data_IF_876225132586
#
_entry.id   IF_876225132586
#
_cell.length_a   1.000
_cell.length_b   1.000
_cell.length_c   1.000
_cell.angle_alpha   90.00
_cell.angle_beta   90.00
_cell.angle_gamma   90.00
#
_symmetry.space_group_name_H-M   'P 1'
#
loop_
_entity.id
_entity.type
_entity.pdbx_description
1 polymer ?
#
# COMPACT_ATOMS: atom_id res chain seq x y z
N UNK A 1 9.84 -20.01 19.67
CA UNK A 1 9.61 -18.57 19.82
C UNK A 1 10.65 -17.63 19.75
N UNK A 2 11.05 -17.27 18.25
CA UNK A 2 12.70 -16.70 17.95
C UNK A 2 12.66 -16.32 17.02
N UNK A 3 11.26 -15.56 16.16
CA UNK A 3 11.69 -14.70 15.00
C UNK A 3 10.88 -13.56 15.11
N UNK A 4 10.91 -12.52 16.45
CA UNK A 4 10.50 -11.22 16.65
C UNK A 4 11.54 -10.30 16.29
N UNK A 5 12.95 -10.49 16.36
CA UNK A 5 14.41 -9.75 16.51
C UNK A 5 14.74 -9.27 15.40
N UNK A 6 14.34 -8.87 13.89
CA UNK A 6 14.63 -8.74 13.05
C UNK A 6 14.21 -7.30 12.26
N UNK A 7 14.76 -6.07 12.96
CA UNK A 7 14.46 -5.19 11.71
C UNK A 7 14.83 -3.84 12.77
N UNK A 8 14.02 -3.54 13.29
CA UNK A 8 14.51 -2.36 14.55
C UNK A 8 16.35 -2.43 15.20
N UNK A 9 16.37 -3.75 15.84
CA UNK A 9 18.16 -3.58 16.05
C UNK A 9 18.73 -3.51 14.97
N UNK A 10 18.86 -3.44 13.39
CA UNK A 10 19.48 -3.52 12.51
C UNK A 10 19.42 -1.88 12.31
N UNK A 11 18.15 -1.08 12.66
CA UNK A 11 18.29 0.34 12.66
C UNK A 11 18.48 0.96 13.66
N UNK A 12 19.10 0.26 14.97
CA UNK A 12 19.39 1.28 16.34
C UNK A 12 21.14 1.16 16.04
N UNK A 13 21.63 0.13 15.29
CA UNK A 13 22.90 0.08 14.99
C UNK A 13 23.75 0.49 14.12
N UNK A 14 22.59 1.01 13.25
CA UNK A 14 23.29 2.28 12.16
C UNK A 14 23.14 3.52 13.02
N UNK A 15 22.34 3.58 14.35
CA UNK A 15 21.83 5.23 14.99
C UNK A 15 22.85 5.53 15.70
N UNK A 16 23.26 4.29 16.80
CA UNK A 16 24.37 4.20 17.90
C UNK A 16 25.83 4.52 17.65
N UNK A 17 25.95 4.51 16.08
CA UNK A 17 27.33 4.64 16.07
C UNK A 17 27.16 6.23 15.42
N UNK A 18 26.63 7.28 15.96
CA UNK A 18 26.50 8.80 15.50
C UNK A 18 26.61 9.46 16.86
N UNK A 19 27.00 9.28 18.00
CA UNK A 19 27.99 10.03 18.99
C UNK A 19 29.00 10.69 18.54
N UNK A 20 29.64 10.49 17.19
CA UNK A 20 30.69 11.43 16.79
C UNK A 20 30.05 12.87 16.69
N UNK A 21 31.62 13.44 17.21
CA UNK A 21 31.36 14.78 17.39
C UNK A 21 30.81 15.48 15.86
N UNK A 22 29.96 16.14 15.97
CA UNK A 22 29.67 16.66 14.46
C UNK A 22 30.68 17.47 14.10
N UNK A 23 31.40 16.67 12.67
CA UNK A 23 32.67 17.37 12.15
C UNK A 23 32.21 19.33 11.88
N UNK A 24 33.19 19.88 12.56
CA UNK A 24 33.18 21.30 12.50
C UNK A 24 33.43 21.60 11.25
N UNK A 25 32.75 22.54 10.34
CA UNK A 25 33.27 22.78 9.08
C UNK A 25 35.03 23.18 8.92
N UNK A 26 35.10 22.71 8.07
CA UNK A 26 36.71 22.95 7.83
C UNK A 26 37.01 24.61 7.58
N UNK A 27 37.38 25.33 8.74
CA UNK A 27 37.60 26.60 8.69
C UNK A 27 38.94 26.56 7.93
N UNK A 28 39.00 27.47 6.10
CA UNK A 28 40.21 28.07 5.72
C UNK A 28 41.05 28.76 5.78
N UNK A 29 42.31 29.01 6.04
CA UNK A 29 43.19 30.02 6.90
C UNK A 29 43.58 31.14 5.13
N UNK A 30 43.19 30.82 4.15
CA UNK A 30 43.80 31.64 3.18
C UNK A 30 42.49 31.10 1.77
N UNK A 31 42.04 31.96 0.73
CA UNK A 31 42.00 31.98 -0.62
C UNK A 31 42.46 30.60 -1.24
N UNK A 32 43.69 30.63 -1.06
CA UNK A 32 44.45 29.45 -2.04
C UNK A 32 44.48 28.11 -0.68
N UNK A 33 44.67 28.30 -0.07
CA UNK A 33 43.60 26.67 0.94
C UNK A 33 42.32 26.13 0.35
N UNK A 34 41.66 27.41 0.47
CA UNK A 34 40.09 26.84 0.47
C UNK A 34 40.24 26.54 -1.34
N UNK A 35 40.73 26.74 -2.28
CA UNK A 35 41.01 26.37 -3.76
C UNK A 35 41.44 25.00 -3.77
N UNK A 36 42.60 24.71 -3.31
CA UNK A 36 43.09 23.50 -3.27
C UNK A 36 42.41 22.46 -3.28
N UNK A 37 41.69 23.16 -1.76
CA UNK A 37 40.82 21.83 -1.12
C UNK A 37 39.23 21.64 -1.89
N UNK A 38 38.94 22.69 -2.21
CA UNK A 38 37.84 22.38 -3.22
C UNK A 38 38.28 21.92 -4.48
N UNK A 39 39.51 21.86 -4.66
CA UNK A 39 40.04 21.12 -6.11
C UNK A 39 39.61 19.26 -5.98
N UNK A 40 40.69 19.44 -4.61
CA UNK A 40 40.29 17.84 -3.94
C UNK A 40 38.90 17.71 -3.63
N UNK A 41 38.26 18.02 -3.43
CA UNK A 41 36.57 17.46 -2.57
C UNK A 41 36.24 16.84 -4.66
N UNK A 42 36.53 18.20 -5.41
CA UNK A 42 36.33 17.99 -7.03
C UNK A 42 36.54 16.63 -7.84
N UNK A 43 37.79 16.63 -7.58
CA UNK A 43 38.64 15.35 -8.38
C UNK A 43 38.02 14.20 -7.46
N UNK A 44 37.94 13.95 -6.19
CA UNK A 44 37.03 13.16 -5.11
C UNK A 44 35.67 12.86 -5.56
N UNK A 45 34.85 13.80 -5.87
CA UNK A 45 33.58 13.65 -6.68
C UNK A 45 33.56 12.81 -7.79
N UNK A 46 34.53 13.58 -8.71
CA UNK A 46 34.31 13.02 -10.09
C UNK A 46 35.17 11.49 -10.06
N UNK A 47 36.40 11.23 -8.91
CA UNK A 47 36.50 9.75 -8.75
C UNK A 47 35.78 8.60 -8.48
N UNK A 48 34.77 8.89 -7.93
CA UNK A 48 33.43 8.71 -7.32
C UNK A 48 32.01 8.29 -8.32
N UNK A 49 32.23 9.41 -8.55
CA UNK A 49 31.33 9.21 -10.17
C UNK A 49 31.54 8.55 -10.97
N UNK A 50 33.04 8.11 -11.22
CA UNK A 50 33.55 6.97 -12.83
C UNK A 50 33.21 5.96 -11.70
N UNK A 51 34.00 5.92 -10.61
CA UNK A 51 33.59 4.07 -9.76
C UNK A 51 32.39 3.57 -9.70
N UNK A 52 31.15 4.62 -9.60
CA UNK A 52 29.87 4.14 -9.63
C UNK A 52 29.07 3.71 -10.95
N UNK A 53 29.47 4.61 -12.09
CA UNK A 53 29.51 4.51 -13.33
C UNK A 53 30.08 3.15 -13.50
N UNK A 54 31.08 2.75 -13.16
CA UNK A 54 31.86 1.28 -13.16
C UNK A 54 30.96 0.39 -12.84
N UNK A 55 30.70 0.33 -11.30
CA UNK A 55 30.04 -0.57 -10.83
C UNK A 55 28.82 -0.51 -11.84
N UNK A 56 27.78 0.22 -11.40
CA UNK A 56 26.31 -0.08 -12.53
C UNK A 56 26.27 -0.34 -13.53
N UNK A 57 27.61 -0.38 -14.35
CA UNK A 57 27.90 -1.66 -15.43
C UNK A 57 28.29 -2.17 -15.56
N UNK A 58 28.99 -2.89 -14.24
CA UNK A 58 29.31 -4.31 -13.93
C UNK A 58 27.96 -5.18 -12.97
N UNK A 59 27.16 -4.63 -12.18
CA UNK A 59 26.14 -5.24 -11.28
C UNK A 59 24.85 -4.76 -11.54
N UNK A 60 24.24 -6.13 -11.60
CA UNK A 60 22.69 -6.13 -12.11
C UNK A 60 22.07 -6.66 -10.47
N UNK A 61 20.69 -6.20 -10.19
CA UNK A 61 19.75 -6.15 -8.96
C UNK A 61 18.52 -7.32 -9.95
N UNK A 62 18.75 -8.42 -9.25
CA UNK A 62 17.83 -9.52 -9.61
C UNK A 62 16.75 -9.69 -8.10
N UNK A 63 16.03 -10.52 -8.58
CA UNK A 63 14.53 -10.80 -6.84
C UNK A 63 15.13 -12.27 -6.97
N UNK A 64 15.34 -13.34 -6.11
CA UNK A 64 15.05 -14.69 -6.02
C UNK A 64 13.85 -14.85 -6.02
N UNK A 65 13.53 -15.83 -6.89
CA UNK A 65 11.64 -16.63 -7.20
C UNK A 65 11.16 -17.37 -5.59
N UNK A 66 12.31 -18.03 -4.73
CA UNK A 66 12.03 -18.39 -3.74
C UNK A 66 12.00 -17.61 -2.21
N UNK A 67 13.07 -16.73 -2.26
CA UNK A 67 13.08 -16.36 -1.12
C UNK A 67 12.56 -14.85 -1.37
N UNK A 68 12.52 -14.18 -2.36
CA UNK A 68 11.38 -12.91 -2.40
C UNK A 68 12.57 -11.87 -2.29
N UNK A 69 14.00 -12.41 -2.21
CA UNK A 69 15.25 -11.77 -1.89
C UNK A 69 15.71 -10.75 -2.96
N UNK A 70 16.48 -9.65 -2.83
CA UNK A 70 17.79 -9.10 -3.60
C UNK A 70 18.91 -9.55 -3.37
N UNK A 71 19.32 -9.88 -4.77
CA UNK A 71 20.51 -10.49 -5.38
C UNK A 71 21.19 -9.63 -6.29
N UNK A 72 22.48 -9.55 -6.10
CA UNK A 72 23.07 -8.58 -6.96
C UNK A 72 24.16 -9.70 -8.29
N UNK A 73 24.03 -9.65 -9.09
CA UNK A 73 25.13 -10.38 -10.01
C UNK A 73 26.20 -9.65 -11.02
N UNK A 74 27.19 -9.84 -10.60
CA UNK A 74 28.73 -9.37 -11.37
C UNK A 74 28.25 -9.88 -12.81
N UNK A 75 27.80 -9.02 -13.79
CA UNK A 75 27.76 -9.34 -14.82
C UNK A 75 28.85 -9.60 -15.76
N UNK A 76 30.35 -9.54 -15.30
CA UNK A 76 31.36 -9.72 -15.86
C UNK A 76 32.34 -11.26 -15.18
N UNK A 77 31.93 -11.62 -14.12
CA UNK A 77 32.65 -12.67 -13.53
C UNK A 77 31.54 -13.79 -13.46
N UNK A 78 29.86 -13.57 -13.34
CA UNK A 78 29.15 -14.29 -13.16
C UNK A 78 28.76 -14.27 -11.99
N UNK A 79 29.53 -14.07 -10.91
CA UNK A 79 29.55 -14.47 -9.40
C UNK A 79 28.41 -13.29 -8.95
N UNK A 80 27.48 -14.04 -8.23
CA UNK A 80 26.31 -13.76 -6.97
C UNK A 80 26.67 -13.17 -5.91
N UNK A 81 26.31 -12.03 -5.39
CA UNK A 81 26.13 -11.33 -4.27
C UNK A 81 25.09 -11.10 -3.38
N UNK A 82 24.84 -11.25 -2.15
CA UNK A 82 23.72 -10.52 -1.20
C UNK A 82 23.97 -9.08 -0.86
N UNK A 83 25.14 -8.87 -0.72
CA UNK A 83 25.24 -7.83 -0.57
C UNK A 83 25.66 -6.59 -1.66
N UNK A 84 25.11 -5.38 -1.42
CA UNK A 84 25.22 -4.42 -2.71
C UNK A 84 26.81 -3.96 -2.58
N UNK A 85 27.29 -3.43 -3.68
CA UNK A 85 28.24 -2.93 -3.80
C UNK A 85 28.30 -1.59 -3.22
N UNK A 86 29.86 -1.05 -2.64
CA UNK A 86 29.45 -0.52 -1.25
C UNK A 86 29.66 1.24 -1.33
N UNK A 87 29.53 1.72 -3.28
CA UNK A 87 28.99 2.70 -3.37
C UNK A 87 28.11 3.07 -4.28
N UNK A 88 27.31 2.28 -4.30
CA UNK A 88 25.55 1.97 -5.03
C UNK A 88 24.32 2.03 -4.36
N UNK A 89 23.93 3.00 -3.77
CA UNK A 89 22.88 2.59 -2.62
C UNK A 89 21.59 2.40 -3.64
N UNK A 90 21.73 1.93 -4.90
CA UNK A 90 20.74 1.46 -5.74
C UNK A 90 21.32 0.80 -6.82
N UNK A 91 21.48 -0.39 -6.92
CA UNK A 91 22.04 -1.28 -7.99
C UNK A 91 20.25 -1.32 -9.05
N UNK A 92 21.01 -0.72 -10.56
CA UNK A 92 19.56 -1.45 -11.36
C UNK A 92 19.18 -2.47 -11.67
N UNK A 93 17.88 -3.06 -11.79
CA UNK A 93 17.36 -4.46 -12.56
C UNK A 93 17.55 -4.21 -13.63
N UNK A 94 18.19 -5.27 -14.64
CA UNK A 94 17.92 -5.31 -15.69
C UNK A 94 16.90 -4.68 -17.00
N UNK A 95 15.96 -4.43 -16.39
CA UNK A 95 14.66 -3.62 -17.26
C UNK A 95 15.27 -2.19 -17.09
N UNK A 96 15.80 -1.42 -15.70
CA UNK A 96 15.75 -0.51 -15.59
C UNK A 96 17.38 0.18 -16.52
N UNK A 97 18.15 -0.73 -16.36
CA UNK A 97 19.48 -0.70 -17.06
C UNK A 97 18.72 -0.48 -18.69
N UNK A 98 18.19 -1.51 -19.23
CA UNK A 98 18.10 -1.28 -20.60
C UNK A 98 17.10 0.29 -21.01
N UNK A 99 16.45 0.57 -20.10
CA UNK A 99 15.83 1.50 -20.00
C UNK A 99 16.87 3.01 -20.06
N UNK A 100 17.75 2.97 -19.47
CA UNK A 100 18.86 3.90 -19.23
C UNK A 100 19.93 3.83 -20.14
N UNK A 101 20.16 2.71 -20.80
CA UNK A 101 20.57 2.38 -21.90
C UNK A 101 19.87 3.33 -23.21
N UNK A 102 19.27 3.03 -23.51
CA UNK A 102 17.87 2.98 -24.09
C UNK A 102 17.90 5.04 -24.21
N UNK A 103 17.74 5.53 -23.21
CA UNK A 103 17.90 7.10 -23.01
C UNK A 103 19.24 7.52 -23.42
N UNK A 104 20.02 6.86 -23.30
CA UNK A 104 21.86 7.80 -23.24
C UNK A 104 21.79 7.25 -24.77
N UNK A 105 21.54 6.20 -25.55
CA UNK A 105 21.39 6.19 -26.67
C UNK A 105 20.44 6.90 -27.80
N UNK A 106 19.35 7.30 -27.33
CA UNK A 106 18.58 8.59 -27.95
C UNK A 106 19.51 9.69 -27.28
N UNK A 107 20.12 9.96 -26.47
CA UNK A 107 20.51 11.45 -26.09
C UNK A 107 21.53 11.64 -26.97
N UNK A 108 22.50 10.39 -27.26
CA UNK A 108 23.51 10.04 -28.00
C UNK A 108 23.23 10.73 -29.54
N UNK A 109 22.46 10.38 -30.29
CA UNK A 109 21.77 10.41 -31.82
C UNK A 109 21.03 11.69 -31.34
N UNK A 110 20.44 12.79 -30.74
CA UNK A 110 20.11 14.06 -30.82
C UNK A 110 18.75 13.89 -30.67
N UNK A 111 17.97 12.76 -30.47
CA UNK A 111 16.87 12.22 -31.03
C UNK A 111 16.02 13.06 -29.31
N UNK A 112 16.87 12.90 -28.26
CA UNK A 112 16.32 13.11 -27.11
C UNK A 112 16.13 15.32 -26.72
N UNK A 113 14.37 14.90 -27.03
CA UNK A 113 13.77 16.54 -26.62
C UNK A 113 13.61 16.45 -25.01
N UNK A 114 14.25 17.54 -24.31
CA UNK A 114 13.65 18.18 -23.23
C UNK A 114 12.36 18.96 -23.33
N UNK A 115 11.88 18.87 -22.14
CA UNK A 115 10.10 20.09 -22.22
C UNK A 115 10.67 21.24 -22.41
N UNK A 116 11.85 21.74 -22.26
CA UNK A 116 12.39 23.00 -22.55
C UNK A 116 12.63 23.42 -23.88
N UNK A 117 12.62 22.25 -24.77
CA UNK A 117 13.17 22.64 -26.15
C UNK A 117 11.84 22.53 -26.78
N UNK A 118 10.92 22.33 -26.44
CA UNK A 118 9.50 21.59 -26.96
C UNK A 118 8.56 22.78 -27.34
N UNK A 119 8.34 23.02 -29.34
CA UNK A 119 7.25 23.98 -29.40
C UNK A 119 6.26 23.63 -28.86
N UNK A 120 5.45 24.69 -28.95
CA UNK A 120 4.14 24.23 -28.17
C UNK A 120 3.37 23.44 -28.78
N UNK A 121 3.28 22.98 -30.22
CA UNK A 121 2.56 22.34 -30.97
C UNK A 121 2.60 21.07 -30.74
N UNK A 122 4.33 20.82 -30.61
CA UNK A 122 4.99 19.60 -29.87
C UNK A 122 4.42 19.04 -28.51
N UNK A 123 4.15 20.17 -27.62
CA UNK A 123 3.69 19.81 -25.85
C UNK A 123 2.20 19.50 -26.47
N UNK A 124 1.73 20.06 -27.11
CA UNK A 124 0.60 19.57 -27.20
C UNK A 124 0.39 18.55 -27.47
N UNK A 125 0.82 17.98 -28.31
CA UNK A 125 0.65 16.94 -29.06
C UNK A 125 1.35 15.31 -27.72
N UNK A 126 1.85 15.77 -27.05
CA UNK A 126 2.57 14.61 -26.02
C UNK A 126 1.38 14.76 -24.82
N UNK A 127 0.59 15.73 -24.27
CA UNK A 127 -0.28 16.28 -23.68
C UNK A 127 -1.49 15.09 -24.35
N UNK A 128 -1.83 15.44 -25.47
CA UNK A 128 -3.10 15.07 -25.98
C UNK A 128 -2.89 13.37 -26.10
N UNK A 129 -1.79 12.83 -26.51
CA UNK A 129 -1.31 11.36 -26.46
C UNK A 129 -1.17 10.85 -24.50
N UNK A 130 -1.18 11.48 -24.06
CA UNK A 130 -1.14 10.86 -22.60
C UNK A 130 -2.45 11.03 -22.13
N UNK A 131 -3.61 12.11 -22.68
CA UNK A 131 -4.75 12.25 -22.41
C UNK A 131 -5.61 11.18 -23.15
N UNK A 132 -5.11 10.91 -24.45
CA UNK A 132 -6.01 9.69 -25.18
C UNK A 132 -5.63 8.32 -24.22
N UNK A 133 -3.95 8.03 -24.17
CA UNK A 133 -4.03 7.17 -23.35
C UNK A 133 -4.34 6.56 -21.88
N UNK A 134 -4.32 7.95 -20.82
CA UNK A 134 -5.31 7.85 -20.05
C UNK A 134 -6.70 7.48 -19.89
N UNK A 135 -7.06 8.24 -20.64
CA UNK A 135 -8.96 7.99 -21.49
C UNK A 135 -9.09 6.29 -22.00
N UNK A 136 -8.15 6.05 -22.56
CA UNK A 136 -8.22 4.20 -22.68
C UNK A 136 -8.11 3.64 -21.63
N UNK A 137 -6.82 3.87 -20.70
CA UNK A 137 -6.74 3.04 -19.33
C UNK A 137 -7.69 3.31 -18.27
N UNK A 138 -8.89 4.11 -18.43
CA UNK A 138 -9.90 4.35 -17.60
C UNK A 138 -10.93 3.75 -17.86
N UNK A 139 -11.88 3.68 -19.29
CA UNK A 139 -12.30 2.78 -19.95
C UNK A 139 -12.15 1.30 -19.46
N UNK A 140 -10.80 0.86 -19.71
CA UNK A 140 -10.49 -0.36 -19.54
C UNK A 140 -10.59 -1.03 -18.27
N UNK A 141 -10.06 0.14 -16.85
CA UNK A 141 -10.47 0.43 -15.73
C UNK A 141 -11.94 -0.01 -15.37
N UNK A 142 -12.96 0.62 -15.77
CA UNK A 142 -14.35 0.84 -15.97
C UNK A 142 -14.69 -0.65 -16.25
N UNK A 143 -14.32 -1.47 -17.26
CA UNK A 143 -15.02 -2.85 -17.96
C UNK A 143 -14.23 -3.74 -16.53
N UNK A 144 -13.02 -3.81 -16.01
CA UNK A 144 -12.29 -4.45 -15.04
C UNK A 144 -13.06 -4.40 -14.01
N UNK A 145 -13.71 -3.21 -13.52
CA UNK A 145 -14.78 -3.03 -12.41
C UNK A 145 -15.83 -3.42 -12.38
N UNK A 146 -16.53 -3.94 -13.34
CA UNK A 146 -17.82 -4.35 -13.50
C UNK A 146 -17.65 -6.19 -13.83
N UNK A 147 -16.36 -6.33 -14.25
CA UNK A 147 -16.19 -7.62 -14.69
C UNK A 147 -15.48 -8.73 -12.75
N UNK A 148 -14.34 -7.92 -12.16
CA UNK A 148 -13.41 -8.34 -11.37
C UNK A 148 -14.36 -7.93 -10.47
N UNK A 149 -15.15 -8.94 -9.35
CA UNK A 149 -15.30 -8.51 -7.65
C UNK A 149 -14.23 -9.48 -6.74
N UNK A 150 -14.58 -8.65 -5.60
CA UNK A 150 -13.94 -9.41 -4.22
C UNK A 150 -14.47 -9.82 -3.50
N UNK A 151 -13.78 -10.98 -3.28
CA UNK A 151 -14.10 -12.34 -2.20
C UNK A 151 -13.84 -12.06 -1.11
N UNK A 152 -13.89 -12.95 -0.27
CA UNK A 152 -13.14 -13.46 0.96
C UNK A 152 -13.28 -14.97 1.14
N UNK A 153 -12.26 -15.97 1.42
CA UNK A 153 -11.80 -16.83 1.87
C UNK A 153 -12.08 -17.20 2.85
N UNK A 154 -12.64 -18.23 3.74
CA UNK A 154 -12.82 -19.10 5.07
C UNK A 154 -11.87 -18.17 6.00
N UNK A 155 -10.28 -18.39 5.60
CA UNK A 155 -9.34 -17.62 6.62
C UNK A 155 -9.46 -16.22 6.55
N UNK A 156 -10.31 -15.65 5.99
CA UNK A 156 -10.79 -14.08 5.89
C UNK A 156 -9.91 -12.98 4.82
N UNK A 157 -8.73 -13.76 4.37
CA UNK A 157 -7.78 -13.37 2.82
C UNK A 157 -8.74 -12.75 1.95
N UNK A 158 -8.53 -12.05 1.53
CA UNK A 158 -9.07 -10.86 0.19
C UNK A 158 -8.88 -11.98 -0.61
N UNK A 159 -9.76 -11.88 -2.03
CA UNK A 159 -8.99 -12.94 -3.18
C UNK A 159 -10.15 -12.17 -4.26
N UNK A 160 -9.78 -12.23 -5.70
CA UNK A 160 -10.65 -10.98 -6.93
C UNK A 160 -11.07 -12.70 -7.74
N UNK A 161 -12.25 -12.79 -8.04
CA UNK A 161 -12.57 -13.58 -9.10
C UNK A 161 -13.15 -12.36 -10.34
N UNK A 162 -13.09 -13.11 -11.66
CA UNK A 162 -13.62 -12.99 -12.72
C UNK A 162 -14.93 -13.53 -12.84
N UNK A 163 -16.06 -12.42 -12.97
CA UNK A 163 -17.38 -13.17 -13.04
C UNK A 163 -17.48 -13.45 -14.41
N UNK A 164 -17.27 -13.66 -15.42
CA UNK A 164 -17.22 -14.04 -16.73
C UNK A 164 -16.39 -15.46 -16.99
N UNK A 165 -15.05 -15.70 -16.55
CA UNK A 165 -14.15 -16.69 -16.68
C UNK A 165 -14.66 -17.30 -15.70
N UNK A 166 -15.00 -17.24 -14.14
CA UNK A 166 -15.06 -17.56 -12.94
C UNK A 166 -13.66 -17.98 -12.45
N UNK A 167 -12.30 -17.43 -13.10
CA UNK A 167 -11.05 -17.65 -12.12
C UNK A 167 -10.75 -16.89 -11.26
N UNK A 168 -10.41 -17.25 -9.92
CA UNK A 168 -9.86 -16.57 -8.95
C UNK A 168 -8.51 -16.28 -8.90
N UNK A 169 -8.11 -15.11 -8.54
CA UNK A 169 -7.05 -14.95 -8.03
C UNK A 169 -6.35 -14.00 -6.67
N UNK A 170 -5.62 -14.10 -5.73
CA UNK A 170 -4.73 -13.30 -5.07
C UNK A 170 -4.66 -12.23 -5.46
N UNK A 171 -4.10 -12.13 -6.64
CA UNK A 171 -3.08 -10.74 -7.23
C UNK A 171 -3.94 -9.49 -7.46
N UNK A 172 -4.53 -8.81 -6.74
CA UNK A 172 -5.18 -7.67 -7.83
C UNK A 172 -4.65 -7.30 -8.93
N UNK A 173 -5.12 -7.03 -9.93
CA UNK A 173 -5.42 -6.77 -11.76
C UNK A 173 -4.57 -5.39 -11.78
N UNK A 174 -3.36 -5.33 -12.18
CA UNK A 174 -2.67 -4.22 -12.30
C UNK A 174 -3.12 -2.70 -12.52
N UNK A 175 -4.01 -3.11 -13.34
CA UNK A 175 -4.79 -1.95 -13.66
C UNK A 175 -5.94 -1.34 -12.38
N UNK A 176 -6.18 -2.25 -11.47
CA UNK A 176 -6.93 -1.94 -9.88
C UNK A 176 -6.31 -1.64 -8.89
N UNK A 177 -4.80 -2.36 -8.85
CA UNK A 177 -4.12 -2.28 -8.08
C UNK A 177 -4.52 -1.22 -6.72
N UNK A 178 -3.76 0.29 -7.75
CA UNK A 178 -3.95 1.72 -6.72
C UNK A 178 -5.82 1.62 -6.43
N UNK A 179 -6.46 1.30 -6.39
CA UNK A 179 -8.19 1.59 -6.59
C UNK A 179 -8.49 0.52 -4.93
N UNK A 180 -8.96 1.17 -4.40
CA UNK A 180 -9.68 0.58 -2.83
C UNK A 180 -10.29 -0.66 -3.29
N UNK A 181 -10.40 -1.43 -2.62
CA UNK A 181 -11.29 -2.77 -2.49
C UNK A 181 -12.26 -2.38 -2.26
N UNK A 182 -13.23 -1.48 -1.86
CA UNK A 182 -14.22 -0.80 -1.58
C UNK A 182 -14.94 -0.79 -2.79
N UNK A 183 -14.17 -0.47 -3.92
CA UNK A 183 -14.77 0.15 -5.35
C UNK A 183 -14.96 -1.23 -6.07
N UNK A 184 -14.77 -2.10 -5.89
CA UNK A 184 -14.92 -3.14 -6.28
C UNK A 184 -16.42 -3.97 -5.62
N UNK A 185 -17.45 -4.74 -7.20
CA UNK A 185 -18.05 -5.06 -5.83
C UNK A 185 -17.69 -6.58 -5.28
N UNK A 186 -18.54 -7.28 -4.58
CA UNK A 186 -18.40 -7.83 -3.97
C UNK A 186 -19.25 -9.02 -3.88
N UNK A 187 -18.12 -10.11 -4.35
CA UNK A 187 -19.06 -11.72 -4.75
C UNK A 187 -19.96 -11.99 -4.11
N UNK A 188 -20.42 -12.30 -2.85
CA UNK A 188 -21.56 -12.12 -1.87
C UNK A 188 -22.20 -11.32 -1.77
N UNK A 189 -22.56 -10.04 -2.75
CA UNK A 189 -23.85 -9.47 -2.86
C UNK A 189 -24.48 -9.62 -4.19
N UNK A 190 -23.16 -10.18 -5.01
CA UNK A 190 -23.63 -10.41 -6.42
C UNK A 190 -24.66 -11.62 -6.82
N UNK A 191 -24.42 -12.90 -6.01
CA UNK A 191 -25.32 -14.01 -5.60
C UNK A 191 -26.10 -13.82 -4.28
N UNK A 192 -26.08 -12.80 -3.74
CA UNK A 192 -26.99 -12.64 -2.17
C UNK A 192 -28.64 -12.89 -3.31
N UNK A 193 -29.41 -13.46 -2.83
CA UNK A 193 -30.95 -13.53 -3.50
C UNK A 193 -31.00 -11.71 -2.85
N UNK A 194 -31.65 -10.91 -3.96
CA UNK A 194 -31.88 -9.79 -3.66
C UNK A 194 -33.35 -9.58 -2.19
N UNK A 195 -32.93 -9.91 -1.24
CA UNK A 195 -33.65 -8.85 -0.39
C UNK A 195 -33.65 -7.65 -0.88
N UNK A 196 -35.27 -7.43 -0.88
CA UNK A 196 -35.60 -6.39 -1.39
C UNK A 196 -35.21 -5.00 -0.65
N UNK A 197 -34.43 -4.28 -0.73
CA UNK A 197 -33.42 -3.08 -0.25
C UNK A 197 -35.00 -2.60 0.54
N UNK A 198 -35.22 -2.70 1.56
CA UNK A 198 -36.55 -2.38 2.51
C UNK A 198 -36.46 -0.63 1.75
N UNK A 199 -36.68 0.35 0.84
CA UNK A 199 -36.88 1.43 0.29
C UNK A 199 -37.76 2.48 2.37
N UNK A 200 -36.61 3.03 2.24
CA UNK A 200 -38.02 4.31 3.25
C UNK A 200 -39.05 4.30 3.11
N UNK A 201 -40.26 3.85 3.88
CA UNK A 201 -41.69 4.11 3.66
C UNK A 201 -41.58 5.89 3.37
N UNK A 202 -42.08 5.93 2.14
CA UNK A 202 -42.92 7.09 1.95
C UNK A 202 -44.20 7.52 2.63
N UNK A 203 -43.70 8.67 3.43
CA UNK A 203 -45.39 9.20 3.68
C UNK A 203 -46.02 10.00 3.08
N UNK A 204 -47.63 9.98 2.65
CA UNK A 204 -48.37 10.64 2.06
C UNK A 204 -48.93 12.07 2.59
N UNK A 205 -49.20 11.76 3.96
CA UNK A 205 -49.66 13.37 4.66
C UNK A 205 -48.16 13.36 6.25
N UNK A 206 -47.99 14.53 6.46
CA UNK A 206 -47.79 15.11 7.49
C UNK A 206 -48.23 14.26 8.84
N UNK A 207 -49.40 14.10 8.81
CA UNK A 207 -50.28 13.36 9.98
C UNK A 207 -49.82 11.97 10.13
N UNK A 208 -49.68 11.16 8.71
CA UNK A 208 -49.30 9.73 8.89
C UNK A 208 -47.86 9.18 9.59
N UNK A 209 -47.05 10.84 9.03
CA UNK A 209 -45.21 10.75 9.40
C UNK A 209 -45.56 10.96 10.76
N UNK A 210 -46.35 11.68 11.20
CA UNK A 210 -46.20 12.25 12.33
C UNK A 210 -46.72 11.03 13.27
N UNK A 211 -47.26 10.22 13.05
CA UNK A 211 -47.67 8.98 13.89
C UNK A 211 -47.07 8.35 13.82
N UNK A 212 -46.24 7.70 12.69
CA UNK A 212 -45.45 6.90 12.58
C UNK A 212 -44.32 7.39 13.37
N UNK A 213 -43.12 8.42 12.92
CA UNK A 213 -42.46 9.03 14.23
C UNK A 213 -43.13 8.78 15.85
N UNK A 214 -44.07 9.35 16.25
CA UNK A 214 -44.26 8.67 17.36
C UNK A 214 -44.09 7.19 17.85
N UNK A 215 -44.63 6.28 17.31
CA UNK A 215 -44.37 4.96 17.09
C UNK A 215 -43.29 4.54 17.30
N UNK A 216 -42.36 5.37 16.40
CA UNK A 216 -40.40 5.12 16.47
C UNK A 216 -40.08 5.21 17.57
N UNK A 217 -40.67 6.59 18.11
CA UNK A 217 -40.40 6.87 19.42
C UNK A 217 -40.60 6.18 20.48
N UNK A 218 -41.95 5.80 20.90
CA UNK A 218 -42.25 4.83 21.81
C UNK A 218 -41.78 3.44 21.42
N UNK A 219 -41.59 2.72 20.60
CA UNK A 219 -40.74 1.73 20.25
C UNK A 219 -39.09 1.99 21.05
N UNK A 220 -38.71 3.26 20.84
CA UNK A 220 -37.37 3.34 21.06
C UNK A 220 -36.92 3.55 22.30
N UNK A 221 -38.33 3.83 23.39
CA UNK A 221 -38.10 4.09 24.82
C UNK A 221 -38.59 2.93 25.14
N UNK A 222 -39.08 2.30 24.82
CA UNK A 222 -39.32 0.89 25.27
C UNK A 222 -38.21 -0.26 25.48
N UNK A 223 -37.72 -0.15 24.19
CA UNK A 223 -36.28 -0.47 23.75
C UNK A 223 -35.11 -0.34 25.11
N UNK A 224 -34.93 0.93 25.15
CA UNK A 224 -34.34 1.45 26.13
C UNK A 224 -34.52 1.20 27.53
N UNK A 225 -35.82 0.95 28.36
CA UNK A 225 -36.25 0.68 29.61
C UNK A 225 -35.53 -1.20 29.30
N UNK A 226 -36.25 -1.50 28.04
CA UNK A 226 -35.45 -3.23 28.76
C UNK A 226 -34.33 -3.12 28.43
N UNK A 227 -33.68 -2.42 28.17
CA UNK A 227 -32.22 -2.68 27.93
C UNK A 227 -31.88 -1.82 29.13
N UNK A 228 -31.78 -1.19 29.80
CA UNK A 228 -31.84 -0.29 31.58
C UNK A 228 -31.98 -1.79 32.48
N UNK A 229 -33.43 -2.73 32.16
CA UNK A 229 -33.91 -3.66 33.07
C UNK A 229 -32.90 -4.58 33.04
N UNK A 230 -32.22 -5.48 31.74
CA UNK A 230 -31.74 -6.13 31.23
C UNK A 230 -29.88 -5.84 31.60
N UNK A 231 -29.55 -4.38 32.06
CA UNK A 231 -27.92 -3.86 32.61
C UNK A 231 -28.20 -4.19 33.87
N UNK A 232 -29.20 -4.09 34.72
CA UNK A 232 -29.04 -4.18 36.34
C UNK A 232 -29.35 -5.88 36.83
N UNK A 233 -30.50 -6.32 35.76
CA UNK A 233 -30.45 -7.51 36.15
C UNK A 233 -29.33 -8.65 35.86
N UNK A 234 -28.41 -8.25 34.68
CA UNK A 234 -27.32 -9.26 34.34
C UNK A 234 -25.99 -8.63 34.57
N UNK A 235 -25.17 -9.46 35.03
CA UNK A 235 -24.08 -9.07 34.94
C UNK A 235 -22.98 -9.87 34.79
N UNK A 236 -21.50 -9.20 33.33
CA UNK A 236 -20.79 -9.82 33.03
C UNK A 236 -19.98 -10.56 33.69
N UNK A 237 -19.70 -11.72 33.88
CA UNK A 237 -18.28 -12.07 34.62
C UNK A 237 -17.08 -12.92 33.23
N UNK A 238 -16.18 -13.59 34.08
CA UNK A 238 -15.36 -13.98 32.61
C UNK A 238 -15.09 -15.44 33.63
N UNK A 239 -14.86 -16.30 33.01
CA UNK A 239 -14.85 -17.83 33.68
C UNK A 239 -13.44 -18.32 33.53
N UNK A 240 -12.60 -18.11 34.77
CA UNK A 240 -11.21 -18.05 34.80
C UNK A 240 -10.55 -19.39 34.00
N UNK A 241 -11.11 -20.75 33.88
CA UNK A 241 -10.88 -21.80 33.37
C UNK A 241 -10.83 -21.36 31.51
N UNK A 242 -11.99 -20.61 30.91
CA UNK A 242 -11.92 -20.96 29.75
C UNK A 242 -11.96 -19.32 28.83
N UNK A 243 -11.88 -18.44 30.05
CA UNK A 243 -11.85 -16.87 29.89
C UNK A 243 -12.85 -16.25 28.87
N UNK A 244 -13.95 -16.71 28.80
CA UNK A 244 -15.16 -16.53 27.65
C UNK A 244 -15.96 -15.72 29.11
N UNK A 245 -16.66 -14.73 28.52
CA UNK A 245 -17.68 -13.53 29.19
C UNK A 245 -19.24 -14.33 29.67
N UNK A 246 -19.64 -15.19 30.69
CA UNK A 246 -20.96 -15.16 30.85
C UNK A 246 -21.78 -14.65 31.51
N UNK A 247 -23.08 -14.35 31.71
CA UNK A 247 -23.94 -13.24 31.95
C UNK A 247 -24.80 -14.10 33.50
N UNK A 248 -24.26 -13.31 34.33
CA UNK A 248 -25.07 -13.87 36.24
C UNK A 248 -26.78 -13.02 36.33
N UNK A 249 -27.69 -14.11 36.17
CA UNK A 249 -28.95 -13.14 36.31
C UNK A 249 -28.62 -13.01 38.28
N UNK A 250 -28.50 -11.87 38.65
CA UNK A 250 -28.44 -11.63 40.06
C UNK A 250 -29.50 -11.57 40.79
N UNK A 251 -30.73 -12.55 40.13
CA UNK A 251 -31.94 -12.46 40.71
C UNK A 251 -32.11 -13.61 41.10
N UNK A 252 -32.31 -14.51 40.08
CA UNK A 252 -32.16 -16.36 39.86
C UNK A 252 -31.20 -16.35 40.35
N UNK A 253 -29.57 -15.70 40.50
CA UNK A 253 -28.48 -16.71 40.47
C UNK A 253 -28.42 -17.55 39.26
N UNK A 254 -29.18 -17.99 38.02
CA UNK A 254 -28.51 -18.47 37.21
C UNK A 254 -27.12 -17.86 36.13
N UNK A 255 -26.46 -18.61 35.59
CA UNK A 255 -25.42 -18.22 34.68
C UNK A 255 -26.16 -18.66 33.49
N UNK A 256 -26.01 -17.69 32.48
CA UNK A 256 -25.75 -17.79 30.64
C UNK A 256 -25.31 -17.40 29.91
N UNK A 257 -24.74 -18.23 28.86
CA UNK A 257 -23.54 -17.65 27.86
C UNK A 257 -23.41 -17.54 26.80
N UNK A 258 -25.53 -17.27 26.44
CA UNK A 258 -25.68 -16.34 25.71
C UNK A 258 -26.67 -14.75 26.12
N UNK A 259 -26.39 -13.98 25.23
CA UNK A 259 -26.94 -12.97 25.93
C UNK A 259 -29.16 -12.97 26.05
N UNK A 260 -29.85 -12.65 26.43
CA UNK A 260 -31.09 -12.50 26.85
C UNK A 260 -31.65 -11.78 25.74
N UNK A 261 -32.25 -12.43 24.86
CA UNK A 261 -33.40 -11.49 23.91
C UNK A 261 -34.41 -10.91 24.05
#
# INVERSE_FOLDING_TARGET
LLRKLTDSKISSYRTLAVQGKKRTPRQFKSKDEAAVALQGMYRRKKARERIRALLQARFEKHVDPDSGEAYFLNTVTNETSWQAPVLLDKVLTPRARARKAALEAKKARGDFRSAKDMTEQEAASVVQRIFRANRARERVRQLLQGIIVRARDPDGYMYYVNTQTMEASYVKPTLLRKLTDSKLGSYRTLFAESEEKRTPRKYQSENEAAVALQGMYRRKKARDHIRALLQARFEKHVDPDSGEAYLLNTVTNETSWQAPT
#
